data_IF_490211080165
#
_entry.id   IF_490211080165
#
_cell.length_a   1.000
_cell.length_b   1.000
_cell.length_c   1.000
_cell.angle_alpha   90.00
_cell.angle_beta   90.00
_cell.angle_gamma   90.00
#
_symmetry.space_group_name_H-M   'P 1'
#
loop_
_entity.id
_entity.type
_entity.pdbx_description
1 polymer ?
#
# COMPACT_ATOMS: atom_id res chain seq x y z
N UNK A 1 26.83 0.79 12.35
CA UNK A 1 25.44 0.95 13.00
C UNK A 1 24.54 1.51 12.31
N UNK A 2 23.08 0.37 11.35
CA UNK A 2 21.86 1.43 11.00
C UNK A 2 21.39 1.25 12.13
N UNK A 3 20.41 2.50 12.38
CA UNK A 3 19.75 2.85 13.02
C UNK A 3 18.50 2.55 12.15
N UNK A 4 17.63 1.46 12.45
CA UNK A 4 16.33 1.16 12.09
C UNK A 4 15.91 1.90 12.52
N UNK A 5 15.04 3.26 12.26
CA UNK A 5 14.35 4.21 12.71
C UNK A 5 12.94 3.63 12.45
N UNK A 6 12.65 2.23 13.54
CA UNK A 6 11.24 2.07 13.86
C UNK A 6 10.07 3.06 13.34
N UNK A 7 9.59 3.11 12.37
CA UNK A 7 8.59 4.10 12.13
C UNK A 7 7.62 3.69 13.54
N UNK A 8 7.41 4.97 13.81
CA UNK A 8 6.63 5.57 14.95
C UNK A 8 5.47 4.77 15.04
N UNK A 9 4.69 3.81 14.42
CA UNK A 9 3.31 3.31 14.73
C UNK A 9 3.31 3.06 16.23
N UNK A 10 2.72 3.73 16.85
CA UNK A 10 2.43 3.33 18.00
C UNK A 10 1.16 3.75 18.06
N UNK A 11 0.33 3.05 17.32
CA UNK A 11 -1.31 2.91 17.53
C UNK A 11 -1.53 1.55 17.74
N UNK A 12 -1.95 1.09 18.82
CA UNK A 12 -2.37 0.09 19.60
C UNK A 12 -4.02 -0.35 18.60
N UNK A 13 -5.01 0.75 18.15
CA UNK A 13 -6.19 0.23 17.63
C UNK A 13 -6.07 1.15 16.30
N UNK A 14 -6.80 0.87 15.43
CA UNK A 14 -7.53 1.81 14.52
C UNK A 14 -6.45 1.23 12.65
N UNK A 15 -6.88 0.06 11.97
CA UNK A 15 -6.64 -0.21 10.51
C UNK A 15 -7.62 -0.74 10.23
N UNK A 16 -8.44 -0.30 9.06
CA UNK A 16 -9.31 -0.99 8.20
C UNK A 16 -9.22 -1.69 6.84
N UNK A 17 -8.94 -2.82 6.53
CA UNK A 17 -8.29 -3.47 5.12
C UNK A 17 -9.44 -4.31 4.25
N UNK A 18 -9.62 -3.41 3.13
CA UNK A 18 -10.65 -4.06 2.55
C UNK A 18 -9.46 -4.68 0.90
N UNK A 19 -10.05 -5.52 0.88
CA UNK A 19 -10.14 -6.16 -0.57
C UNK A 19 -11.35 -5.68 -1.51
N UNK A 20 -10.68 -5.28 -2.99
CA UNK A 20 -11.78 -5.36 -3.79
C UNK A 20 -11.50 -5.94 -5.39
N UNK A 21 -12.72 -7.01 -5.47
CA UNK A 21 -12.28 -7.78 -6.94
C UNK A 21 -13.66 -7.78 -7.15
N UNK A 22 -13.37 -7.20 -8.62
CA UNK A 22 -15.23 -7.43 -9.62
C UNK A 22 -15.88 -6.36 -8.94
N UNK A 23 -15.54 -5.37 -8.55
CA UNK A 23 -16.63 -3.92 -8.09
C UNK A 23 -16.97 -4.68 -6.17
N UNK A 24 -16.69 -5.87 -6.70
CA UNK A 24 -17.25 -6.13 -4.63
C UNK A 24 -15.90 -5.83 -3.70
N UNK A 25 -16.32 -4.92 -2.69
CA UNK A 25 -16.05 -4.16 -1.06
C UNK A 25 -15.84 -5.69 -0.24
N UNK A 26 -14.98 -6.10 -0.16
CA UNK A 26 -15.11 -6.64 1.12
C UNK A 26 -13.81 -7.11 2.65
N UNK A 27 -14.06 -7.16 3.52
CA UNK A 27 -13.52 -6.55 5.17
C UNK A 27 -12.37 -7.67 5.05
N UNK A 28 -10.99 -7.38 5.11
CA UNK A 28 -9.91 -8.08 5.42
C UNK A 28 -9.73 -8.57 7.25
N UNK A 29 -10.39 -9.82 7.32
CA UNK A 29 -10.23 -9.86 8.96
C UNK A 29 -8.70 -10.27 9.13
N UNK A 30 -8.05 -9.43 9.24
CA UNK A 30 -6.59 -9.73 10.39
C UNK A 30 -6.27 -9.61 11.69
N UNK A 31 -5.52 -10.95 12.16
CA UNK A 31 -5.82 -10.70 13.73
C UNK A 31 -4.60 -9.63 13.87
N UNK A 32 -4.57 -9.23 15.54
CA UNK A 32 -3.88 -8.38 15.88
C UNK A 32 -2.26 -8.32 15.63
N UNK A 33 -1.50 -9.37 15.49
CA UNK A 33 -0.26 -10.49 14.86
C UNK A 33 -0.24 -9.94 13.24
N UNK A 34 -1.03 -10.59 12.41
CA UNK A 34 -0.74 -10.02 11.27
C UNK A 34 -1.19 -9.04 10.43
N UNK A 35 -1.95 -8.32 11.39
CA UNK A 35 -2.04 -6.63 10.95
C UNK A 35 -0.89 -6.02 11.48
N UNK A 36 -0.29 -6.36 12.55
CA UNK A 36 1.29 -5.59 13.16
C UNK A 36 2.21 -6.18 11.94
N UNK A 37 1.97 -7.59 11.31
CA UNK A 37 3.43 -8.07 10.70
C UNK A 37 2.66 -7.59 9.18
N UNK A 38 1.98 -6.98 8.78
CA UNK A 38 1.23 -6.31 7.20
C UNK A 38 1.65 -4.80 7.33
N UNK A 39 1.88 -4.01 8.78
CA UNK A 39 1.87 -2.83 8.88
C UNK A 39 3.73 -2.59 8.64
N UNK A 40 4.68 -3.47 9.21
CA UNK A 40 5.59 -3.92 9.17
C UNK A 40 6.16 -4.08 7.89
N UNK A 41 5.59 -4.97 6.88
CA UNK A 41 5.82 -5.01 5.65
C UNK A 41 5.46 -3.71 4.65
N UNK A 42 4.59 -3.14 4.66
CA UNK A 42 4.06 -1.85 3.91
C UNK A 42 4.91 -1.08 4.46
N UNK A 43 5.44 -0.93 5.73
CA UNK A 43 6.41 0.09 6.18
C UNK A 43 7.77 0.13 5.23
N UNK A 44 8.12 -1.04 4.94
CA UNK A 44 9.22 -1.90 4.23
C UNK A 44 9.12 -1.43 2.86
N UNK A 45 8.32 -2.13 2.02
CA UNK A 45 8.60 -2.04 1.17
C UNK A 45 8.03 -0.24 1.08
N UNK A 46 7.17 0.53 1.58
CA UNK A 46 7.00 2.26 1.08
C UNK A 46 7.91 2.80 1.19
N UNK A 47 9.47 2.30 2.04
CA UNK A 47 10.74 3.05 2.75
C UNK A 47 11.35 2.73 1.21
N UNK A 48 11.64 1.87 0.50
CA UNK A 48 12.26 1.56 -0.83
C UNK A 48 11.71 2.25 -2.25
N UNK A 49 9.93 2.68 -1.69
CA UNK A 49 9.88 3.55 -2.90
C UNK A 49 11.43 4.64 -3.20
N UNK A 50 11.50 4.40 -4.76
CA UNK A 50 12.62 4.76 -5.64
C UNK A 50 11.98 5.56 -6.40
N UNK A 51 10.76 5.42 -7.18
CA UNK A 51 9.83 5.83 -7.78
C UNK A 51 8.79 6.91 -8.11
N UNK A 52 8.80 7.31 -8.39
CA UNK A 52 7.15 8.64 -8.89
C UNK A 52 6.68 8.10 -10.00
N UNK A 53 5.72 7.65 -10.70
CA UNK A 53 5.29 7.13 -11.77
C UNK A 53 4.52 8.55 -12.49
N UNK A 54 5.36 9.19 -13.39
CA UNK A 54 4.53 10.14 -14.12
C UNK A 54 3.41 10.01 -14.85
N UNK A 55 2.65 9.47 -13.87
CA UNK A 55 1.33 9.30 -14.43
C UNK A 55 0.22 10.01 -13.52
N UNK A 56 -0.85 10.37 -14.06
CA UNK A 56 -2.12 11.48 -13.12
C UNK A 56 -2.97 9.76 -12.94
N UNK A 57 -2.92 10.16 -11.89
CA UNK A 57 -4.27 9.13 -11.62
C UNK A 57 -5.30 9.46 -10.70
N UNK A 58 -6.71 9.97 -11.63
CA UNK A 58 -7.77 10.97 -11.01
C UNK A 58 -8.85 9.67 -9.86
N UNK A 59 -9.70 10.54 -9.10
CA UNK A 59 -10.60 9.68 -8.41
C UNK A 59 -11.42 8.62 -9.52
N UNK A 60 -11.53 9.47 -10.77
CA UNK A 60 -12.82 8.28 -12.10
C UNK A 60 -11.82 6.56 -11.88
N UNK A 61 -10.35 6.90 -12.07
CA UNK A 61 -9.39 6.07 -12.24
C UNK A 61 -8.88 4.96 -11.03
N UNK A 62 -9.06 5.46 -9.62
CA UNK A 62 -9.22 4.80 -8.44
C UNK A 62 -10.37 4.17 -8.73
N UNK A 63 -11.79 4.26 -8.68
CA UNK A 63 -13.11 3.69 -8.86
C UNK A 63 -12.88 2.87 -9.83
N UNK A 64 -12.15 2.74 -11.28
CA UNK A 64 -12.38 1.93 -12.22
C UNK A 64 -11.05 0.81 -11.57
N UNK A 65 -10.25 1.68 -10.95
CA UNK A 65 -9.46 -0.20 -10.24
C UNK A 65 -10.25 -0.94 -9.31
N UNK A 66 -11.32 -0.18 -8.73
CA UNK A 66 -11.62 -1.18 -7.04
C UNK A 66 -13.13 -1.76 -7.85
N UNK A 67 -13.25 -1.28 -9.55
CA UNK A 67 -14.37 -1.86 -9.61
C UNK A 67 -13.81 -3.33 -10.60
N UNK A 68 -13.05 -3.09 -11.59
CA UNK A 68 -12.31 -3.87 -12.48
C UNK A 68 -10.93 -4.76 -12.35
N UNK A 69 -10.54 -4.44 -11.45
CA UNK A 69 -9.03 -5.08 -11.19
C UNK A 69 -9.37 -5.67 -9.50
N UNK A 70 -8.33 -5.92 -9.10
CA UNK A 70 -8.09 -6.44 -7.95
C UNK A 70 -7.36 -5.67 -7.19
N UNK A 71 -7.67 -5.38 -6.15
CA UNK A 71 -6.74 -4.16 -4.92
C UNK A 71 -7.22 -4.11 -3.84
N UNK A 72 -5.74 -3.94 -2.82
CA UNK A 72 -6.14 -3.59 -1.49
C UNK A 72 -5.96 -2.29 -1.06
N UNK A 73 -6.71 -2.05 -0.54
CA UNK A 73 -7.29 -0.81 0.10
C UNK A 73 -6.86 -0.39 2.04
N UNK A 74 -5.91 0.39 2.29
CA UNK A 74 -5.60 -0.08 3.83
C UNK A 74 -6.16 1.36 4.14
N UNK A 75 -6.93 1.62 4.94
CA UNK A 75 -7.53 2.71 5.66
C UNK A 75 -7.17 3.54 7.24
N UNK A 76 -6.75 4.27 7.28
CA UNK A 76 -6.02 4.54 8.39
C UNK A 76 -6.71 5.32 9.38
N UNK A 77 -7.03 5.05 10.70
CA UNK A 77 -8.04 5.75 11.62
C UNK A 77 -7.61 7.39 11.67
N UNK A 78 -6.24 7.72 11.50
CA UNK A 78 -6.12 8.83 11.71
C UNK A 78 -4.89 9.13 10.24
N UNK A 79 -4.55 10.48 9.88
CA UNK A 79 -3.45 11.05 8.96
C UNK A 79 -2.24 10.15 9.54
N UNK A 80 -1.42 9.23 8.63
CA UNK A 80 -0.20 8.54 8.90
C UNK A 80 0.80 9.53 8.02
N UNK A 81 2.10 9.16 8.81
CA UNK A 81 3.43 9.25 7.96
C UNK A 81 3.96 8.21 7.93
N UNK A 82 4.26 8.40 6.30
CA UNK A 82 5.18 7.36 6.45
C UNK A 82 6.14 7.82 5.55
N UNK A 83 7.77 7.56 5.46
CA UNK A 83 8.85 8.11 5.56
C UNK A 83 9.67 7.24 4.44
N UNK A 84 10.08 7.56 3.12
CA UNK A 84 10.79 7.23 1.72
C UNK A 84 11.96 7.14 2.07
N UNK A 85 13.26 6.03 1.72
CA UNK A 85 14.74 6.35 2.11
C UNK A 85 14.66 7.38 1.23
N UNK A 86 14.68 7.82 -0.03
CA UNK A 86 15.54 8.56 -1.31
C UNK A 86 14.08 9.39 -1.36
N UNK A 87 12.71 9.92 -0.95
CA UNK A 87 11.90 11.12 -1.42
C UNK A 87 11.17 12.08 -0.26
N UNK A 88 11.59 11.21 1.47
CA UNK A 88 10.98 12.44 1.93
C UNK A 88 9.97 11.46 2.76
N UNK A 89 9.05 12.23 3.15
CA UNK A 89 7.61 11.94 4.18
C UNK A 89 6.59 12.03 3.80
N UNK A 90 5.92 11.35 3.43
CA UNK A 90 4.22 11.37 3.32
C UNK A 90 3.20 11.07 4.12
N UNK A 91 2.31 12.40 4.03
CA UNK A 91 0.77 11.99 4.72
C UNK A 91 -0.25 11.48 4.52
N UNK A 92 -0.49 10.60 4.97
CA UNK A 92 -1.60 9.92 4.31
C UNK A 92 -2.86 9.54 5.00
N UNK A 93 -4.27 8.76 4.63
CA UNK A 93 -5.33 8.35 5.24
C UNK A 93 -5.39 7.15 4.66
N UNK A 94 -4.55 6.46 3.73
CA UNK A 94 -5.19 5.64 3.18
C UNK A 94 -3.94 5.37 1.98
N UNK A 95 -4.19 4.24 2.00
CA UNK A 95 -3.13 3.58 0.62
C UNK A 95 -4.26 2.50 0.03
N UNK A 96 -3.93 2.52 -1.57
CA UNK A 96 -4.27 1.75 -2.32
C UNK A 96 -3.63 0.89 -3.13
N UNK A 97 -3.46 0.02 -3.15
CA UNK A 97 -2.53 -1.20 -4.03
C UNK A 97 -3.35 -1.88 -4.72
N UNK A 98 -3.40 -1.56 -6.30
CA UNK A 98 -3.48 -2.71 -7.72
C UNK A 98 -2.85 -3.90 -7.10
N UNK A 99 -3.52 -5.37 -7.27
CA UNK A 99 -2.94 -6.44 -6.98
C UNK A 99 -2.70 -6.97 -8.73
N UNK A 100 -4.01 -6.46 -9.43
CA UNK A 100 -3.86 -7.00 -10.81
C UNK A 100 -4.29 -5.39 -11.80
N UNK A 101 -4.36 -5.75 -13.29
CA UNK A 101 -4.52 -4.62 -13.86
C UNK A 101 -3.08 -3.93 -14.35
N UNK A 102 -3.08 -2.89 -15.27
CA UNK A 102 -2.31 -2.30 -15.88
C UNK A 102 -1.03 -1.69 -14.70
N UNK A 103 -1.83 -0.97 -13.55
CA UNK A 103 -1.21 -0.60 -12.62
C UNK A 103 -0.37 -1.68 -11.66
N UNK A 104 -0.79 -3.09 -11.31
CA UNK A 104 -0.65 -4.00 -10.77
C UNK A 104 1.01 -4.31 -10.89
N UNK A 105 1.39 -5.31 -9.61
CA UNK A 105 2.28 -5.66 -10.00
C UNK A 105 3.04 -6.70 -11.27
N UNK A 106 4.08 -6.27 -11.38
CA UNK A 106 4.25 -6.99 -12.66
C UNK A 106 5.67 -8.01 -12.43
N UNK A 107 5.07 -9.01 -12.44
CA UNK A 107 5.61 -10.67 -12.26
C UNK A 107 7.37 -10.22 -13.00
N UNK A 108 8.05 -9.82 -13.72
CA UNK A 108 9.21 -9.47 -14.45
C UNK A 108 9.56 -8.76 -13.61
N UNK A 109 9.65 -7.64 -12.49
CA UNK A 109 9.91 -5.77 -12.08
C UNK A 109 9.88 -6.18 -10.70
N UNK A 110 9.25 -7.30 -9.90
CA UNK A 110 9.14 -6.85 -8.18
C UNK A 110 8.70 -5.78 -7.87
N UNK A 111 8.00 -5.20 -8.69
CA UNK A 111 7.45 -3.77 -7.99
C UNK A 111 6.27 -3.70 -8.38
N UNK A 112 6.21 -2.71 -6.63
CA UNK A 112 4.72 -2.97 -6.44
C UNK A 112 4.18 -1.21 -6.29
N UNK A 113 3.48 -1.00 -6.87
CA UNK A 113 2.36 0.28 -6.81
C UNK A 113 1.52 0.96 -5.61
N UNK A 114 2.37 2.13 -4.95
CA UNK A 114 1.11 2.35 -4.22
C UNK A 114 0.16 3.80 -4.63
N UNK A 115 -0.78 3.82 -4.54
CA UNK A 115 -1.83 5.33 -4.73
C UNK A 115 -2.15 5.98 -3.52
N UNK A 116 -1.28 6.69 -3.36
CA UNK A 116 -1.50 7.71 -2.09
C UNK A 116 -2.56 8.37 -1.84
N UNK A 117 -3.39 8.43 -1.19
CA UNK A 117 -4.66 8.90 -0.52
C UNK A 117 -4.90 10.04 0.75
N UNK A 118 -5.31 11.48 0.02
CA UNK A 118 -5.82 11.75 1.22
C UNK A 118 -7.13 12.36 0.32
N UNK A 119 -8.77 12.14 1.11
CA UNK A 119 -9.11 11.23 0.42
C UNK A 119 -9.34 10.62 -1.16
N UNK A 120 -8.94 11.94 -1.80
CA UNK A 120 -9.02 11.49 -3.59
C UNK A 120 -8.21 10.99 -4.40
N UNK A 121 -7.06 10.23 -3.86
CA UNK A 121 -5.70 9.78 -4.17
C UNK A 121 -5.38 10.99 -5.30
N UNK A 122 -5.30 12.28 -4.77
CA UNK A 122 -4.73 12.98 -5.99
C UNK A 122 -3.23 12.91 -6.39
N UNK A 123 -2.56 12.34 -5.73
CA UNK A 123 -0.59 11.82 -6.14
C UNK A 123 -0.63 11.20 -6.97
N UNK A 124 0.76 11.30 -7.45
CA UNK A 124 0.78 10.54 -8.24
C UNK A 124 1.34 9.05 -8.30
N UNK A 125 1.53 8.04 -8.70
CA UNK A 125 1.30 6.46 -7.91
C UNK A 125 2.58 6.76 -7.92
N UNK A 126 3.49 5.61 -6.86
CA UNK A 126 4.26 6.07 -6.15
C UNK A 126 4.84 4.05 -6.44
N UNK A 127 5.71 3.78 -7.17
CA UNK A 127 7.19 2.54 -7.11
C UNK A 127 7.81 2.24 -6.49
N UNK A 128 7.40 0.75 -5.71
CA UNK A 128 8.76 0.61 -4.91
C UNK A 128 9.30 -0.48 -5.49
N UNK A 129 10.47 -1.05 -5.90
CA UNK A 129 11.10 -1.84 -6.45
C UNK A 129 11.46 -2.93 -4.77
N UNK A 130 11.01 -3.86 -4.99
CA UNK A 130 11.01 -4.01 -3.52
C UNK A 130 11.69 -6.10 -3.74
N UNK A 131 12.21 -6.11 -2.28
CA UNK A 131 12.92 -7.58 -1.95
C UNK A 131 11.81 -8.59 -2.78
N UNK A 132 12.17 -10.05 -3.14
CA UNK A 132 10.59 -10.71 -3.78
C UNK A 132 10.27 -11.62 -2.50
N UNK A 133 11.28 -11.36 -1.02
CA UNK A 133 11.00 -12.11 0.13
C UNK A 133 9.85 -10.99 0.98
N UNK A 134 10.27 -9.85 0.81
CA UNK A 134 8.84 -9.16 1.65
C UNK A 134 7.76 -8.76 0.56
N UNK A 135 8.06 -9.09 -0.73
CA UNK A 135 6.47 -9.07 -1.65
C UNK A 135 6.00 -10.31 -1.32
N UNK A 136 6.88 -11.23 -1.17
CA UNK A 136 5.93 -12.61 -0.53
C UNK A 136 5.36 -12.72 -0.12
N UNK A 137 5.66 -12.02 1.51
CA UNK A 137 5.45 -12.10 2.75
C UNK A 137 4.16 -11.31 2.62
N UNK A 138 3.98 -10.15 2.19
CA UNK A 138 2.92 -9.17 1.43
C UNK A 138 1.71 -10.40 0.46
N UNK A 139 1.99 -10.51 -0.44
CA UNK A 139 0.86 -11.43 -1.48
C UNK A 139 0.37 -12.78 -0.19
N UNK A 140 1.27 -13.30 0.59
CA UNK A 140 0.82 -14.27 1.61
C UNK A 140 -0.20 -13.90 2.64
N UNK A 141 0.08 -12.59 3.02
CA UNK A 141 -0.87 -12.06 3.86
C UNK A 141 -2.86 -11.83 3.07
N UNK A 142 -2.32 -11.12 2.23
CA UNK A 142 -3.44 -10.78 1.47
C UNK A 142 -4.39 -12.09 0.55
N UNK A 143 -3.82 -12.72 -0.07
CA UNK A 143 -4.18 -13.53 -0.66
C UNK A 143 -4.91 -14.47 0.29
N UNK A 144 -5.30 -14.74 1.26
CA UNK A 144 -6.13 -15.83 2.37
C UNK A 144 -7.22 -15.74 2.34
#
# INVERSE_FOLDING_TARGET
>A
MINSILCKYQSKEGLEIYIYENGNKSVVKLSSSEKSELLNIIDELFSDIDDELRLYVDPERVEEIKKDDKALEIVFDKETELITKNRGKYKLDRLLIPLTGELSLNKNENNIIFLTGNPDYAGSPLSSNCNENTLKRFLKLVDN
#
